data_IF_022799250880
#
_entry.id   IF_022799250880
#
_cell.length_a   1.000
_cell.length_b   1.000
_cell.length_c   1.000
_cell.angle_alpha   90.00
_cell.angle_beta   90.00
_cell.angle_gamma   90.00
#
_symmetry.space_group_name_H-M   'P 1'
#
loop_
_entity.id
_entity.type
_entity.pdbx_description
1 polymer ?
#
# COMPACT_ATOMS: atom_id res chain seq x y z
N UNK A 1 5.84 8.09 -14.91
CA UNK A 1 5.81 9.54 -14.71
C UNK A 1 4.90 9.58 -13.30
N UNK A 2 6.24 10.73 -12.71
CA UNK A 2 5.92 10.90 -11.37
C UNK A 2 5.16 12.51 -11.00
N UNK A 3 4.82 13.16 -12.13
CA UNK A 3 3.62 14.22 -12.28
C UNK A 3 2.79 14.42 -11.86
N UNK A 4 1.79 13.05 -11.15
CA UNK A 4 0.58 13.38 -10.68
C UNK A 4 0.68 13.83 -9.21
N UNK A 5 0.39 14.91 -8.87
CA UNK A 5 0.41 15.42 -6.92
C UNK A 5 -1.23 14.54 -6.98
N UNK A 6 -1.10 14.39 -5.78
CA UNK A 6 -2.28 13.40 -5.34
C UNK A 6 -2.98 14.10 -4.37
N UNK A 7 -4.15 14.87 -4.49
CA UNK A 7 -4.58 15.44 -3.35
C UNK A 7 -5.01 14.55 -2.34
N UNK A 8 -5.31 15.13 -1.27
CA UNK A 8 -5.66 14.66 0.15
C UNK A 8 -6.91 14.24 0.10
N UNK A 9 -7.92 14.79 -0.85
CA UNK A 9 -9.09 14.47 -0.98
C UNK A 9 -9.02 13.26 -1.75
N UNK A 10 -8.62 13.10 -3.01
CA UNK A 10 -8.39 11.72 -3.61
C UNK A 10 -7.74 10.77 -3.06
N UNK A 11 -7.12 10.85 -1.96
CA UNK A 11 -6.86 9.57 -0.98
C UNK A 11 -7.72 9.06 -0.36
N UNK A 12 -8.54 10.35 0.41
CA UNK A 12 -9.43 9.82 1.62
C UNK A 12 -10.52 8.92 0.62
N UNK A 13 -11.19 9.41 -0.75
CA UNK A 13 -11.81 8.91 -1.69
C UNK A 13 -11.34 7.39 -1.86
N UNK A 14 -10.18 7.09 -1.73
CA UNK A 14 -9.36 5.88 -2.33
C UNK A 14 -9.18 4.84 -1.53
N UNK A 15 -9.27 5.73 -0.09
CA UNK A 15 -8.52 5.05 1.36
C UNK A 15 -9.84 5.73 2.41
N UNK A 16 -10.84 6.02 2.61
CA UNK A 16 -11.84 6.21 3.02
C UNK A 16 -11.42 6.22 4.81
N UNK A 17 -10.97 4.53 5.32
CA UNK A 17 -10.56 4.99 6.70
C UNK A 17 -9.29 4.59 7.15
N UNK A 18 -8.13 4.97 6.49
CA UNK A 18 -7.12 5.15 6.42
C UNK A 18 -6.69 6.29 7.27
N UNK A 19 -5.80 6.21 8.48
CA UNK A 19 -5.54 7.48 9.17
C UNK A 19 -4.00 7.79 9.04
N UNK A 20 -3.29 6.84 8.18
CA UNK A 20 -1.56 7.46 7.66
C UNK A 20 -1.27 6.91 6.51
N UNK A 21 -0.31 7.75 6.37
CA UNK A 21 0.70 7.40 4.58
C UNK A 21 1.98 6.87 5.25
N UNK A 22 2.49 5.87 4.28
CA UNK A 22 1.59 5.29 2.80
C UNK A 22 0.53 4.55 3.01
N UNK A 23 -0.09 4.05 1.81
CA UNK A 23 -0.87 2.95 1.78
C UNK A 23 -1.01 2.70 0.73
N UNK A 24 -0.60 0.79 1.17
CA UNK A 24 -0.01 0.24 -0.24
C UNK A 24 -1.29 -0.91 -0.85
N UNK A 25 -1.22 -0.75 -2.34
CA UNK A 25 -1.95 -1.83 -3.13
C UNK A 25 -1.11 -2.66 -3.86
N UNK A 26 -1.69 -3.98 -3.85
CA UNK A 26 -0.55 -4.90 -4.60
C UNK A 26 -1.92 -5.71 -5.46
N UNK A 27 -1.51 -5.79 -6.45
CA UNK A 27 -2.70 -7.12 -7.39
C UNK A 27 -3.91 -6.82 -7.24
N UNK A 28 -4.16 -5.13 -7.12
CA UNK A 28 -5.68 -4.47 -7.04
C UNK A 28 -6.00 -4.27 -5.77
N UNK A 29 -5.78 -5.00 -4.87
CA UNK A 29 -5.72 -5.47 -3.53
C UNK A 29 -5.21 -4.33 -2.50
N UNK A 30 -5.99 -3.82 -1.48
CA UNK A 30 -5.43 -2.74 -0.40
C UNK A 30 -4.98 -3.37 0.80
N UNK A 31 -3.81 -3.69 0.70
CA UNK A 31 -2.64 -4.35 1.37
C UNK A 31 -2.76 -3.71 3.08
N UNK A 32 -3.01 -2.20 3.01
CA UNK A 32 -2.76 -1.19 3.61
C UNK A 32 -1.67 -0.26 4.37
N UNK A 33 -1.13 -0.25 5.52
CA UNK A 33 -0.08 0.56 5.96
C UNK A 33 1.41 -0.03 5.51
N UNK A 34 2.61 0.64 5.94
CA UNK A 34 4.00 -0.42 6.10
C UNK A 34 3.64 -1.63 6.90
N UNK A 35 3.36 -1.31 7.93
CA UNK A 35 3.28 -2.45 8.77
C UNK A 35 2.74 -3.56 8.06
N UNK A 36 1.71 -3.59 6.96
CA UNK A 36 0.70 -4.42 6.78
C UNK A 36 1.38 -4.96 5.72
N UNK A 37 2.62 -4.23 4.94
CA UNK A 37 3.32 -4.81 3.75
C UNK A 37 4.22 -5.62 4.66
N UNK A 38 4.98 -5.26 5.32
CA UNK A 38 5.86 -6.47 6.01
C UNK A 38 4.99 -7.35 6.36
N UNK A 39 4.18 -7.38 6.94
CA UNK A 39 3.09 -8.93 7.01
C UNK A 39 3.11 -9.82 5.44
N UNK A 40 2.36 -8.93 4.86
CA UNK A 40 2.61 -9.31 3.50
C UNK A 40 3.52 -10.08 2.75
N UNK A 41 4.79 -9.65 2.78
CA UNK A 41 6.09 -9.77 2.11
C UNK A 41 6.23 -11.09 3.13
N UNK A 42 6.41 -11.16 4.50
CA UNK A 42 7.02 -12.60 5.36
C UNK A 42 5.86 -13.80 4.57
N UNK A 43 4.40 -13.65 4.57
CA UNK A 43 3.63 -14.51 4.12
C UNK A 43 3.56 -14.54 2.34
N UNK A 44 4.20 -14.14 1.97
CA UNK A 44 4.22 -14.02 0.40
C UNK A 44 5.18 -14.06 -0.28
N UNK A 45 6.62 -14.30 0.70
CA UNK A 45 7.83 -14.66 0.34
C UNK A 45 8.07 -15.45 -0.78
N UNK A 46 8.59 -15.58 -2.14
CA UNK A 46 8.84 -16.93 -2.80
C UNK A 46 9.90 -17.33 -1.46
N UNK A 47 10.16 -18.47 -1.74
CA UNK A 47 11.61 -18.49 -0.82
C UNK A 47 12.80 -18.12 -1.39
N UNK A 48 13.58 -17.59 -0.01
CA UNK A 48 14.41 -16.50 -0.99
C UNK A 48 15.69 -17.58 -0.67
N UNK A 49 15.75 -18.28 -2.20
CA UNK A 49 16.72 -18.40 -2.33
C UNK A 49 17.72 -17.37 -3.40
N UNK A 50 18.26 -16.94 -2.68
CA UNK A 50 19.17 -15.76 -2.79
C UNK A 50 20.68 -15.78 -2.86
#
# INVERSE_FOLDING_TARGET
MLDQDYSREEFFIKFPNAKTFPQIIINNEHVGGYHELEKWLAFNSPDQDF
#
